data_IF_823617658743
#
_entry.id   IF_823617658743
#
_cell.length_a   1.000
_cell.length_b   1.000
_cell.length_c   1.000
_cell.angle_alpha   90.00
_cell.angle_beta   90.00
_cell.angle_gamma   90.00
#
_symmetry.space_group_name_H-M   'P 1'
#
loop_
_entity.id
_entity.type
_entity.pdbx_description
1 polymer ?
#
# COMPACT_ATOMS: atom_id res chain seq x y z
N UNK A 1 11.88 -14.91 -5.54
CA UNK A 1 10.83 -13.67 -6.07
C UNK A 1 9.81 -13.37 -4.85
N UNK A 2 9.55 -12.08 -4.40
CA UNK A 2 8.91 -11.60 -3.18
C UNK A 2 7.38 -11.91 -3.54
N UNK A 3 6.90 -12.46 -2.39
CA UNK A 3 5.44 -12.12 -2.57
C UNK A 3 4.93 -10.49 -2.44
N UNK A 4 4.34 -9.88 -3.51
CA UNK A 4 3.97 -8.51 -3.82
C UNK A 4 2.80 -8.42 -3.20
N UNK A 5 2.88 -7.20 -2.07
CA UNK A 5 1.72 -6.32 -1.29
C UNK A 5 0.92 -5.04 -2.60
N UNK A 6 0.24 -5.17 -2.36
CA UNK A 6 -0.67 -4.16 -3.36
C UNK A 6 -0.62 -2.70 -2.62
N UNK A 7 -0.89 -1.66 -3.06
CA UNK A 7 -1.20 -0.49 -2.06
C UNK A 7 -1.54 0.12 -3.41
N UNK A 8 -3.01 0.92 -2.28
CA UNK A 8 -3.62 1.68 -2.86
C UNK A 8 -3.63 3.23 -1.96
N UNK A 9 -3.24 4.24 -2.30
CA UNK A 9 -2.50 5.73 -1.78
C UNK A 9 -3.41 6.82 -2.13
N UNK A 10 -4.06 7.27 -0.57
CA UNK A 10 -4.32 8.58 -1.15
C UNK A 10 -3.63 9.79 0.28
N UNK A 11 -2.61 10.27 -0.75
CA UNK A 11 -2.26 11.92 0.13
C UNK A 11 -2.71 12.98 -0.07
N UNK A 12 -2.91 13.85 1.21
CA UNK A 12 -3.29 15.12 0.99
C UNK A 12 -2.30 16.07 2.05
N UNK A 13 -2.24 17.45 1.21
CA UNK A 13 -1.34 17.80 1.87
C UNK A 13 -1.38 19.64 1.57
N UNK A 14 -1.73 20.80 2.76
CA UNK A 14 -2.03 21.70 2.83
C UNK A 14 -1.57 22.91 1.55
N UNK A 15 0.08 22.19 2.10
CA UNK A 15 0.96 22.95 0.83
C UNK A 15 1.00 22.18 -0.81
N UNK A 16 0.13 22.32 -1.41
CA UNK A 16 -0.12 21.95 -2.91
C UNK A 16 1.85 21.62 -3.75
N UNK A 17 2.92 22.13 -3.29
CA UNK A 17 4.24 22.20 -3.49
C UNK A 17 4.64 20.86 -2.89
N UNK A 18 3.63 20.11 -1.80
CA UNK A 18 4.44 19.13 -1.20
C UNK A 18 3.94 17.84 -1.77
N UNK A 19 2.42 17.79 -2.52
CA UNK A 19 1.90 17.14 -2.93
C UNK A 19 2.49 16.54 -4.52
N UNK A 20 3.13 17.95 -5.61
CA UNK A 20 4.14 17.93 -6.59
C UNK A 20 5.16 16.92 -6.42
N UNK A 21 5.65 17.07 -4.92
CA UNK A 21 6.94 16.91 -5.15
C UNK A 21 6.78 15.11 -4.76
N UNK A 22 5.49 14.76 -3.84
CA UNK A 22 5.02 13.38 -4.23
C UNK A 22 4.81 12.77 -4.99
N UNK A 23 4.02 13.13 -6.02
CA UNK A 23 3.61 12.97 -7.52
C UNK A 23 5.35 12.69 -8.44
N UNK A 24 6.27 13.38 -8.07
CA UNK A 24 7.12 13.30 -9.22
C UNK A 24 8.28 12.46 -8.47
N UNK A 25 8.00 12.24 -6.94
CA UNK A 25 9.25 10.78 -7.14
C UNK A 25 8.20 9.76 -6.98
N UNK A 26 7.04 9.66 -6.84
CA UNK A 26 6.18 8.46 -7.71
C UNK A 26 6.42 7.83 -8.76
N UNK A 27 6.23 8.90 -9.56
CA UNK A 27 6.74 8.86 -11.23
C UNK A 27 7.70 8.56 -11.81
N UNK A 28 8.90 8.76 -10.60
CA UNK A 28 10.09 8.58 -11.22
C UNK A 28 10.74 7.27 -10.47
N UNK A 29 9.87 6.85 -9.31
CA UNK A 29 10.10 5.33 -8.43
C UNK A 29 10.83 5.69 -7.34
N UNK A 30 10.96 6.96 -7.25
CA UNK A 30 11.90 6.91 -5.99
C UNK A 30 11.00 7.48 -4.65
N UNK A 31 9.71 7.02 -4.23
CA UNK A 31 8.97 7.33 -3.41
C UNK A 31 9.48 7.48 -1.98
N UNK A 32 9.54 6.54 -1.64
CA UNK A 32 10.62 6.46 -0.77
C UNK A 32 11.75 7.17 -0.54
N UNK A 33 12.92 6.90 -1.15
CA UNK A 33 13.80 7.58 -1.07
C UNK A 33 13.71 9.12 -1.11
N UNK A 34 13.00 9.48 -1.62
CA UNK A 34 12.85 11.28 -1.50
C UNK A 34 12.34 11.87 0.21
N UNK A 35 11.75 10.93 0.79
CA UNK A 35 10.59 10.98 1.70
C UNK A 35 11.74 10.61 3.36
N UNK A 36 12.56 9.87 2.83
CA UNK A 36 13.07 8.90 4.15
C UNK A 36 14.62 8.47 3.67
N UNK A 37 15.27 8.78 2.58
CA UNK A 37 16.49 8.09 2.17
C UNK A 37 17.60 7.12 3.33
N UNK A 38 17.76 6.39 3.08
CA UNK A 38 18.20 5.21 3.39
C UNK A 38 20.14 5.73 4.04
N UNK A 39 20.05 6.30 4.84
CA UNK A 39 21.49 7.15 5.16
C UNK A 39 22.71 6.40 4.70
N UNK A 40 23.80 7.04 4.48
CA UNK A 40 24.98 6.21 3.99
C UNK A 40 25.46 5.84 4.76
N UNK A 41 25.32 5.76 6.19
CA UNK A 41 26.15 4.82 6.93
C UNK A 41 25.31 3.21 7.37
N UNK A 42 24.28 3.38 6.89
CA UNK A 42 23.38 2.35 6.57
C UNK A 42 23.14 1.55 5.65
N UNK A 43 24.29 1.59 4.61
CA UNK A 43 24.33 1.08 2.95
C UNK A 43 24.39 -0.31 2.93
N UNK A 44 25.30 -0.73 3.97
CA UNK A 44 25.69 -2.32 3.98
C UNK A 44 24.68 -3.31 5.03
N UNK A 45 23.90 -2.28 6.04
CA UNK A 45 22.93 -2.62 6.57
C UNK A 45 20.97 -2.44 5.96
N UNK A 46 20.99 -2.14 4.99
CA UNK A 46 20.24 -1.78 4.18
C UNK A 46 18.74 -2.00 4.52
N UNK A 47 18.95 -3.58 3.85
CA UNK A 47 17.61 -4.74 4.11
C UNK A 47 16.85 -4.06 5.86
N UNK A 48 17.80 -4.16 7.04
CA UNK A 48 17.17 -4.70 8.48
C UNK A 48 16.86 -2.95 8.46
N UNK A 49 17.59 -1.66 7.85
CA UNK A 49 16.98 0.04 8.27
C UNK A 49 15.51 -0.22 7.17
N UNK A 50 15.70 -0.21 5.82
CA UNK A 50 14.64 -0.29 5.01
C UNK A 50 13.21 -0.93 5.67
N UNK A 51 13.62 -2.48 6.06
CA UNK A 51 12.32 -2.82 6.71
C UNK A 51 11.69 -2.00 8.42
N UNK A 52 12.66 -1.89 9.08
CA UNK A 52 12.70 -1.15 10.02
C UNK A 52 11.91 0.85 9.76
N UNK A 53 12.31 1.23 9.13
CA UNK A 53 12.04 2.85 8.66
C UNK A 53 11.17 2.42 7.66
N UNK A 54 10.75 1.94 6.91
CA UNK A 54 9.61 1.82 5.53
C UNK A 54 8.66 1.07 5.49
N UNK A 55 8.46 -0.29 6.49
CA UNK A 55 8.14 -1.14 6.76
C UNK A 55 8.11 -2.12 5.66
N UNK A 56 8.53 -2.34 4.67
CA UNK A 56 9.24 -2.51 3.34
C UNK A 56 10.86 -2.69 3.06
N UNK A 57 11.24 -3.88 2.53
CA UNK A 57 12.60 -3.63 1.96
C UNK A 57 13.24 -3.17 0.76
N UNK A 58 12.11 -3.22 -0.23
CA UNK A 58 12.11 -2.14 -1.77
C UNK A 58 11.76 -0.97 -2.05
N UNK A 59 11.92 -0.19 -2.41
CA UNK A 59 11.34 1.00 -2.89
C UNK A 59 9.70 0.80 -3.78
N UNK A 60 9.16 1.81 -3.80
CA UNK A 60 7.60 1.03 -4.53
C UNK A 60 7.61 1.09 -5.98
N UNK A 61 7.26 -0.04 -6.36
CA UNK A 61 7.19 -0.41 -7.72
C UNK A 61 5.68 -0.04 -8.18
N UNK A 62 5.24 0.92 -8.76
CA UNK A 62 4.55 2.14 -9.27
C UNK A 62 3.82 1.88 -10.21
N UNK A 63 2.63 1.71 -10.32
CA UNK A 63 1.62 1.21 -11.42
C UNK A 63 0.83 2.66 -11.70
N UNK A 64 0.78 3.32 -10.86
CA UNK A 64 -0.05 4.84 -11.35
C UNK A 64 0.03 6.07 -10.41
N UNK A 65 0.08 6.91 -10.99
CA UNK A 65 -0.18 8.20 -9.69
C UNK A 65 -0.31 9.42 -10.96
N UNK A 66 -1.60 10.24 -9.94
CA UNK A 66 -2.19 11.16 -10.18
C UNK A 66 -2.45 12.11 -9.36
N UNK A 67 -2.53 13.46 -9.29
CA UNK A 67 -3.02 14.60 -8.46
C UNK A 67 -4.41 14.77 -9.20
N UNK A 68 -5.74 15.39 -7.96
CA UNK A 68 -6.65 15.50 -8.52
C UNK A 68 -6.90 16.55 -9.38
N UNK A 69 -7.64 16.65 -10.09
CA UNK A 69 -7.88 17.67 -11.25
C UNK A 69 -8.74 19.08 -10.40
N UNK A 70 -9.33 18.60 -9.48
CA UNK A 70 -10.37 19.90 -8.90
C UNK A 70 -9.72 20.19 -7.79
N UNK A 71 -8.92 19.09 -7.16
CA UNK A 71 -8.21 19.68 -5.49
C UNK A 71 -6.52 19.16 -5.25
N UNK A 72 -5.64 19.92 -6.09
CA UNK A 72 -4.42 19.88 -6.35
C UNK A 72 -4.04 19.47 -4.75
N UNK A 73 -4.52 19.58 -3.39
CA UNK A 73 -4.10 19.46 -2.46
C UNK A 73 -4.23 17.44 -2.31
N UNK A 74 -4.91 16.99 -3.34
CA UNK A 74 -4.69 15.50 -3.09
C UNK A 74 -4.03 14.59 -4.25
N UNK A 75 -3.55 13.35 -3.70
CA UNK A 75 -2.85 12.74 -4.85
C UNK A 75 -3.19 11.05 -4.47
N UNK A 76 -3.45 10.70 -5.91
CA UNK A 76 -3.70 9.23 -5.92
C UNK A 76 -2.75 8.45 -6.45
N UNK A 77 -2.42 7.23 -5.75
CA UNK A 77 -1.11 6.45 -6.46
C UNK A 77 -1.30 5.13 -5.99
N UNK A 78 -1.23 4.06 -7.16
CA UNK A 78 -1.12 2.39 -6.76
C UNK A 78 0.26 2.46 -7.34
N UNK A 79 0.47 1.34 -6.38
CA UNK A 79 2.00 0.33 -6.51
C UNK A 79 2.31 -0.54 -5.20
N UNK A 80 2.96 -1.26 -5.89
CA UNK A 80 3.21 -2.95 -5.21
C UNK A 80 4.76 -2.81 -4.25
N UNK A 81 4.78 -3.10 -3.43
CA UNK A 81 6.01 -3.42 -2.35
C UNK A 81 5.87 -4.71 -1.84
N UNK A 82 7.36 -5.22 -1.85
CA UNK A 82 7.58 -6.60 -1.34
C UNK A 82 7.18 -6.43 0.13
N UNK A 83 6.56 -8.00 0.25
CA UNK A 83 6.03 -8.65 1.20
C UNK A 83 4.37 -8.24 2.12
N UNK A 84 4.98 -6.53 2.33
CA UNK A 84 4.04 -5.85 3.58
C UNK A 84 3.99 -4.20 3.22
N UNK A 85 3.15 -3.81 3.82
CA UNK A 85 3.00 -2.29 3.00
C UNK A 85 3.57 -1.46 3.56
N UNK A 86 4.14 -0.51 3.35
CA UNK A 86 5.17 0.92 3.74
C UNK A 86 4.83 1.55 4.88
N UNK A 87 4.30 0.85 6.12
CA UNK A 87 3.37 1.47 7.24
C UNK A 87 4.04 2.39 7.82
N UNK A 88 5.38 2.21 7.74
CA UNK A 88 6.45 2.61 8.35
C UNK A 88 6.67 4.49 7.94
N UNK A 89 6.49 4.37 6.47
CA UNK A 89 7.16 5.62 5.91
C UNK A 89 5.72 5.95 5.56
N UNK A 90 4.43 5.36 6.08
CA UNK A 90 3.15 6.29 6.07
C UNK A 90 3.27 7.18 7.09
N UNK A 91 4.21 6.71 8.31
CA UNK A 91 4.10 7.27 9.64
C UNK A 91 4.96 8.59 9.81
N UNK A 92 5.68 8.32 8.88
CA UNK A 92 6.86 9.89 8.42
C UNK A 92 6.58 10.46 7.57
N UNK A 93 5.44 10.27 6.82
CA UNK A 93 4.85 11.30 5.91
C UNK A 93 4.14 11.86 7.05
N UNK A 94 3.50 11.53 7.76
CA UNK A 94 2.33 12.32 8.81
C UNK A 94 3.25 13.21 9.48
N UNK A 95 4.05 12.81 9.86
CA UNK A 95 5.35 14.12 10.42
C UNK A 95 5.62 15.05 9.68
N UNK A 96 5.49 15.27 8.32
CA UNK A 96 6.01 15.90 7.30
C UNK A 96 4.20 17.04 7.36
N UNK A 97 3.66 16.50 7.34
CA UNK A 97 2.40 17.33 7.28
C UNK A 97 1.02 16.79 6.11
N UNK A 98 1.47 15.46 5.71
CA UNK A 98 0.23 14.54 4.82
C UNK A 98 -0.34 14.02 6.01
N UNK A 99 -1.72 14.12 5.41
CA UNK A 99 -2.90 13.01 5.59
C UNK A 99 -2.67 12.05 5.02
N UNK A 100 -2.51 10.75 5.20
CA UNK A 100 -2.32 9.53 4.79
C UNK A 100 -3.47 8.56 4.91
N UNK A 101 -4.01 8.07 4.12
CA UNK A 101 -5.56 6.65 3.60
C UNK A 101 -4.89 6.18 2.83
N UNK A 102 -4.55 4.75 3.01
CA UNK A 102 -4.24 3.65 2.53
C UNK A 102 -4.95 1.99 2.47
N UNK A 103 -4.91 1.54 1.68
CA UNK A 103 -5.34 0.45 1.64
C UNK A 103 -4.22 -0.72 1.21
N UNK A 104 -4.37 -2.03 1.57
CA UNK A 104 -3.23 -2.68 1.22
C UNK A 104 -4.01 -4.43 0.94
N UNK A 105 -3.27 -5.15 0.00
CA UNK A 105 -3.64 -6.50 -0.24
C UNK A 105 -2.28 -7.27 -0.79
N UNK A 106 -2.55 -8.01 0.15
CA UNK A 106 -1.04 -9.20 0.15
C UNK A 106 -1.75 -10.41 -0.29
N UNK A 107 -1.90 -11.58 -1.80
CA UNK A 107 -2.78 -12.30 -2.10
C UNK A 107 -2.18 -13.88 -1.19
N UNK A 108 -0.60 -13.54 -1.50
CA UNK A 108 0.56 -14.60 -1.30
C UNK A 108 0.44 -15.58 0.67
N UNK A 109 0.14 -14.49 1.90
CA UNK A 109 0.16 -15.01 2.59
C UNK A 109 -1.39 -14.25 3.09
N UNK A 110 -2.20 -13.80 2.35
CA UNK A 110 -3.60 -13.71 2.59
C UNK A 110 -3.68 -12.51 3.42
N UNK A 111 -3.51 -11.67 3.64
CA UNK A 111 -4.11 -10.71 4.36
C UNK A 111 -4.10 -9.03 3.79
N UNK A 112 -5.61 -8.44 4.36
CA UNK A 112 -5.56 -7.20 3.71
C UNK A 112 -5.94 -6.06 4.63
N UNK A 113 -5.97 -4.59 4.48
CA UNK A 113 -6.19 -3.51 5.71
C UNK A 113 -6.24 -2.53 5.60
N UNK A 114 -6.55 -1.84 6.16
CA UNK A 114 -6.75 -0.44 5.47
C UNK A 114 -5.91 0.56 6.85
N UNK A 115 -5.17 1.93 6.51
CA UNK A 115 -4.51 2.06 7.72
C UNK A 115 -4.82 3.59 7.07
N UNK A 116 -5.30 4.19 8.30
CA UNK A 116 -5.80 6.34 8.12
C UNK A 116 -5.29 6.72 9.12
N UNK A 117 -4.14 7.83 9.10
CA UNK A 117 -3.21 8.63 10.32
C UNK A 117 -2.84 7.50 11.43
N UNK A 118 -2.44 6.39 10.82
CA UNK A 118 -1.97 6.11 12.74
C UNK A 118 -3.09 4.28 13.14
N UNK A 119 -4.04 4.72 11.96
CA UNK A 119 -4.97 3.16 12.45
C UNK A 119 -4.91 2.37 11.75
N UNK A 120 -4.26 1.33 12.03
CA UNK A 120 -4.57 0.10 11.22
C UNK A 120 -5.20 -0.85 11.01
N UNK A 121 -6.42 -0.92 10.66
CA UNK A 121 -7.18 -2.36 10.34
C UNK A 121 -6.50 -3.32 9.66
N UNK A 122 -5.94 -4.10 10.63
CA UNK A 122 -5.46 -5.75 9.81
C UNK A 122 -6.45 -7.08 9.85
N UNK A 123 -6.62 -7.69 8.39
CA UNK A 123 -7.70 -8.82 8.43
C UNK A 123 -6.76 -9.76 7.68
N UNK A 124 -6.51 -10.86 8.56
CA UNK A 124 -6.05 -12.54 7.98
C UNK A 124 -7.12 -12.72 7.42
N UNK A 125 -7.01 -12.94 6.00
CA UNK A 125 -7.63 -14.02 5.75
C UNK A 125 -7.60 -15.07 5.36
N UNK A 126 -6.54 -15.79 6.27
CA UNK A 126 -6.03 -16.80 5.23
C UNK A 126 -7.07 -18.47 6.11
N UNK A 127 -7.44 -19.42 5.24
CA UNK A 127 -8.17 -20.11 5.48
C UNK A 127 -9.53 -19.95 5.27
N UNK A 128 -9.94 -18.34 4.83
CA UNK A 128 -11.60 -17.88 5.14
C UNK A 128 -11.97 -18.36 3.29
N UNK A 129 -13.33 -18.62 3.12
CA UNK A 129 -14.01 -18.87 2.07
C UNK A 129 -14.32 -17.25 1.53
N UNK A 130 -14.54 -17.06 0.02
CA UNK A 130 -14.69 -16.14 -0.15
C UNK A 130 -16.37 -15.24 0.36
N UNK A 131 -17.09 -16.29 0.63
CA UNK A 131 -18.20 -15.46 1.21
C UNK A 131 -17.99 -14.60 2.62
N UNK A 132 -17.17 -15.86 3.29
CA UNK A 132 -16.95 -15.32 4.81
C UNK A 132 -15.71 -13.88 4.17
N UNK A 133 -14.84 -13.65 3.43
CA UNK A 133 -14.09 -12.90 3.30
C UNK A 133 -15.05 -11.38 2.99
N UNK A 134 -16.13 -11.82 2.23
CA UNK A 134 -16.96 -10.88 1.40
C UNK A 134 -17.69 -10.26 2.82
N UNK A 135 -18.14 -10.72 4.23
CA UNK A 135 -18.57 -10.33 4.98
C UNK A 135 -17.51 -9.93 6.13
N UNK A 136 -16.50 -10.56 6.12
CA UNK A 136 -15.67 -9.94 7.53
C UNK A 136 -14.97 -8.41 6.99
N UNK A 137 -14.41 -8.13 5.75
CA UNK A 137 -13.75 -6.77 5.26
C UNK A 137 -14.96 -5.91 4.82
N UNK A 138 -14.27 -4.72 5.24
CA UNK A 138 -15.12 -3.62 4.46
C UNK A 138 -15.25 -3.55 2.91
N UNK A 139 -16.49 -3.40 2.55
CA UNK A 139 -16.70 -3.30 1.46
C UNK A 139 -15.81 -2.37 0.51
N UNK A 140 -15.27 -1.46 1.06
CA UNK A 140 -14.51 -0.46 0.40
C UNK A 140 -13.03 -0.99 -0.08
N UNK A 141 -12.52 -1.74 0.97
CA UNK A 141 -11.43 -2.43 0.78
C UNK A 141 -11.37 -3.75 -0.29
N UNK A 142 -12.62 -4.27 -0.12
CA UNK A 142 -12.76 -5.77 -1.10
C UNK A 142 -12.76 -4.92 -2.67
N UNK A 143 -13.55 -3.90 -2.81
CA UNK A 143 -13.68 -3.12 -4.01
C UNK A 143 -13.19 -2.62 -4.62
N UNK A 144 -11.91 -2.33 -3.52
CA UNK A 144 -10.56 -1.69 -4.06
C UNK A 144 -9.55 -2.97 -4.59
N UNK A 145 -9.40 -3.97 -4.31
CA UNK A 145 -8.55 -5.03 -5.22
C UNK A 145 -8.89 -6.06 -5.30
N UNK A 146 -10.91 -6.12 -5.13
CA UNK A 146 -11.40 -7.10 -5.63
C UNK A 146 -11.19 -8.84 -5.23
N UNK A 147 -11.17 -8.42 -4.03
CA UNK A 147 -10.52 -9.85 -3.23
C UNK A 147 -11.47 -10.63 -3.54
N UNK A 148 -13.29 -10.54 -2.97
CA UNK A 148 -13.55 -11.71 -2.65
C UNK A 148 -14.13 -12.06 -3.66
N UNK A 149 -14.38 -11.45 -4.98
CA UNK A 149 -14.87 -11.52 -6.58
C UNK A 149 -13.93 -12.78 -7.14
N UNK A 150 -12.30 -12.38 -6.64
CA UNK A 150 -11.16 -13.47 -7.29
C UNK A 150 -11.47 -14.56 -6.53
N UNK A 151 -11.47 -14.45 -5.34
CA UNK A 151 -11.80 -15.97 -4.51
C UNK A 151 -13.16 -16.22 -5.01
N UNK A 152 -13.93 -16.00 -5.04
CA UNK A 152 -14.99 -16.73 -5.68
C UNK A 152 -14.53 -17.02 -6.98
N UNK A 153 -14.22 -16.52 -7.78
CA UNK A 153 -13.59 -17.67 -9.35
C UNK A 153 -12.99 -18.21 -8.93
N UNK A 154 -11.99 -17.92 -8.40
CA UNK A 154 -10.78 -19.26 -7.83
C UNK A 154 -11.82 -20.68 -7.47
N UNK A 155 -12.82 -20.40 -6.71
CA UNK A 155 -13.25 -21.38 -6.11
C UNK A 155 -14.46 -22.63 -7.30
N UNK A 156 -15.03 -21.40 -7.93
CA UNK A 156 -15.67 -22.21 -9.00
C UNK A 156 -14.60 -22.58 -9.89
N UNK A 157 -13.73 -22.12 -10.40
CA UNK A 157 -12.61 -22.85 -11.21
C UNK A 157 -12.01 -24.33 -10.42
N UNK A 158 -12.18 -24.42 -9.00
CA UNK A 158 -11.34 -25.47 -8.27
C UNK A 158 -12.42 -26.16 -7.98
N UNK A 159 -14.02 -26.28 -7.88
CA UNK A 159 -14.93 -26.86 -7.71
C UNK A 159 -15.18 -27.59 -8.66
N UNK A 160 -14.97 -27.07 -10.60
CA UNK A 160 -15.32 -27.97 -11.54
C UNK A 160 -14.56 -29.00 -11.76
N UNK A 161 -13.23 -28.83 -11.18
CA UNK A 161 -11.85 -29.99 -11.12
C UNK A 161 -12.13 -31.16 -10.46
N UNK A 162 -13.07 -31.02 -9.55
CA UNK A 162 -13.35 -32.41 -8.43
C UNK A 162 -14.29 -32.88 -9.39
#
# INVERSE_FOLDING_TARGET
MPNWCNNSLTLSHEDEKMIVRAHDALARGEFFTEFLPVPEAEKDNWYFWCTTNWGTKWEANVSGVEIDRDEPSILEASFDTAWSPPIELYKHLQTLGFTVEAKYYESGMCFAGMWYNGYDDFFDLGGLSAEEVEHTIPEELDAEFGISDNMYQWEEENTEDS
#
